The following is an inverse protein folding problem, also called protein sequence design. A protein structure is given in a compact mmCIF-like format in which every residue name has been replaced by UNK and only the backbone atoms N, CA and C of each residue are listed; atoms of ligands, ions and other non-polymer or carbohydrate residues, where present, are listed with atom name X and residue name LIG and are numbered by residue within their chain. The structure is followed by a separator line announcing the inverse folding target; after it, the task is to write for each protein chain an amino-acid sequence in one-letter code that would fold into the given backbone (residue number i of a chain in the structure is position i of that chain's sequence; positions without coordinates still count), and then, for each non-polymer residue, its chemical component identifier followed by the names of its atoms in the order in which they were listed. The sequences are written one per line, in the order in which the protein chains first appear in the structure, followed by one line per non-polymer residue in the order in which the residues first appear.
data_IF_002086298573
#
_entry.id   IF_002086298573
#
_cell.length_a   1.000
_cell.length_b   1.000
_cell.length_c   1.000
_cell.angle_alpha   90.00
_cell.angle_beta   90.00
_cell.angle_gamma   90.00
#
_symmetry.space_group_name_H-M   'P 1'
#
loop_
_entity.id
_entity.type
_entity.pdbx_description
1 polymer ?
#
# COMPACT_ATOMS: atom_id res chain seq x y z
N UNK A 1 4.99 -11.29 -18.42
CA UNK A 1 4.55 -9.70 -19.25
C UNK A 1 5.48 -8.87 -18.80
N UNK A 2 6.16 -8.34 -19.43
CA UNK A 2 7.56 -7.42 -18.79
C UNK A 2 7.33 -6.07 -17.80
N UNK A 3 6.35 -6.28 -17.21
CA UNK A 3 6.03 -5.14 -16.21
C UNK A 3 6.70 -5.44 -14.79
N UNK A 4 7.24 -3.97 -14.36
CA UNK A 4 7.77 -4.14 -13.60
C UNK A 4 7.07 -4.31 -11.87
N UNK A 5 7.04 -4.79 -10.75
CA UNK A 5 6.27 -4.99 -9.34
C UNK A 5 7.19 -4.64 -8.18
N UNK A 6 7.77 -3.63 -9.08
CA UNK A 6 8.17 -3.14 -7.38
C UNK A 6 7.83 -1.30 -7.55
N UNK A 7 7.63 -0.92 -6.59
CA UNK A 7 7.02 0.67 -6.77
C UNK A 7 8.40 1.70 -6.86
N UNK A 8 9.50 1.54 -6.58
CA UNK A 8 10.97 1.84 -7.20
C UNK A 8 10.87 2.17 -8.57
N UNK A 9 10.91 0.53 -9.02
CA UNK A 9 10.54 0.87 -10.81
C UNK A 9 10.20 2.10 -12.08
N UNK A 10 9.00 2.59 -11.12
CA UNK A 10 8.21 3.66 -11.14
C UNK A 10 8.46 4.95 -10.92
N UNK A 11 9.83 5.28 -10.00
CA UNK A 11 10.14 6.40 -9.58
C UNK A 11 9.12 6.88 -8.27
N UNK A 12 8.48 5.81 -8.17
CA UNK A 12 7.98 6.68 -6.59
C UNK A 12 8.40 6.25 -5.60
N UNK A 13 9.02 7.43 -4.56
CA UNK A 13 9.38 7.39 -3.30
C UNK A 13 8.41 6.64 -2.15
N UNK A 14 9.62 6.30 -1.20
CA UNK A 14 8.82 4.70 -0.03
C UNK A 14 7.82 6.19 0.88
N UNK A 15 8.47 7.40 0.97
CA UNK A 15 7.08 8.17 1.65
C UNK A 15 5.75 8.54 0.89
N UNK A 16 5.57 7.82 -0.24
CA UNK A 16 4.57 8.20 -1.06
C UNK A 16 3.07 6.75 0.14
N UNK A 17 3.98 5.50 0.88
CA UNK A 17 3.43 4.75 1.21
C UNK A 17 2.15 5.32 2.72
N UNK A 18 3.27 6.38 2.69
CA UNK A 18 2.05 6.81 3.97
C UNK A 18 1.45 7.94 3.40
N UNK A 19 1.77 8.44 2.51
CA UNK A 19 0.50 9.13 1.85
C UNK A 19 -0.78 8.53 1.69
N UNK A 20 -0.49 7.11 0.97
CA UNK A 20 -1.22 5.89 0.30
C UNK A 20 -2.00 5.69 1.17
N UNK A 21 -1.54 5.25 2.59
CA UNK A 21 -2.46 4.66 3.83
C UNK A 21 -3.55 5.87 4.21
N UNK A 22 -2.74 7.45 4.44
CA UNK A 22 -3.64 8.40 5.02
C UNK A 22 -5.00 8.46 3.95
N UNK A 23 -4.66 8.30 2.53
CA UNK A 23 -6.22 8.34 2.00
C UNK A 23 -7.03 6.77 2.07
N UNK A 24 -6.40 5.97 1.95
CA UNK A 24 -7.50 4.97 2.57
C UNK A 24 -8.27 4.59 3.68
N UNK A 25 -7.60 5.23 4.65
CA UNK A 25 -8.54 6.01 5.94
C UNK A 25 -9.06 6.95 5.49
N UNK A 26 -9.06 7.82 5.03
CA UNK A 26 -9.33 9.27 4.35
C UNK A 26 -11.04 8.56 4.07
N UNK A 27 -10.73 7.90 2.96
CA UNK A 27 -12.55 6.73 1.78
C UNK A 27 -12.77 6.08 2.77
N UNK A 28 -12.76 5.52 4.18
CA UNK A 28 -12.83 4.64 4.84
C UNK A 28 -12.80 3.14 4.01
N UNK A 29 -11.68 3.34 2.86
CA UNK A 29 -11.25 1.72 2.57
C UNK A 29 -10.92 0.80 3.70
N UNK A 30 -10.26 1.09 4.58
CA UNK A 30 -9.69 -0.31 5.71
C UNK A 30 -10.58 -0.38 6.50
N UNK A 31 -11.22 -1.54 6.94
CA UNK A 31 -10.32 -2.63 6.60
C UNK A 31 -10.62 -3.43 5.61
N UNK A 32 -9.29 -4.00 4.60
CA UNK A 32 -9.17 -4.80 3.69
C UNK A 32 -9.58 -5.87 3.84
N UNK A 33 -8.98 -6.72 2.42
CA UNK A 33 -9.21 -8.07 2.27
C UNK A 33 -10.72 -8.53 2.87
N UNK A 34 -10.85 -10.08 1.75
CA UNK A 34 -12.36 -10.84 2.26
C UNK A 34 -12.83 -10.79 3.86
N UNK A 35 -11.94 -10.83 4.70
CA UNK A 35 -11.95 -11.19 6.05
C UNK A 35 -11.59 -10.27 6.63
N UNK A 36 -11.85 -9.12 5.87
CA UNK A 36 -11.88 -7.72 6.44
C UNK A 36 -10.62 -7.29 7.67
N UNK A 37 -9.49 -8.02 8.00
CA UNK A 37 -8.10 -8.26 8.52
C UNK A 37 -6.86 -7.75 7.85
N UNK A 38 -6.81 -6.83 7.03
CA UNK A 38 -5.88 -5.65 6.54
C UNK A 38 -6.16 -4.39 7.00
N UNK A 39 -5.71 -4.25 8.60
CA UNK A 39 -6.05 -2.99 8.88
C UNK A 39 -4.30 -1.86 8.13
N UNK A 40 -4.17 -0.74 8.98
CA UNK A 40 -3.26 -0.17 8.88
C UNK A 40 -1.49 -0.25 8.51
N UNK A 41 -1.57 -1.40 9.64
CA UNK A 41 -0.19 -2.19 10.00
C UNK A 41 0.12 -3.19 8.86
N UNK A 42 -0.91 -3.76 8.00
CA UNK A 42 -0.50 -4.74 7.36
C UNK A 42 -0.71 -3.95 6.09
N UNK A 43 -1.45 -3.00 5.82
CA UNK A 43 -1.03 -2.32 4.16
C UNK A 43 0.53 -1.69 4.67
N UNK A 44 0.60 -1.11 5.35
CA UNK A 44 2.00 -0.61 5.19
C UNK A 44 3.08 -1.78 5.17
N UNK A 45 3.07 -2.68 5.46
CA UNK A 45 4.02 -3.74 5.79
C UNK A 45 3.91 -4.62 4.14
N UNK A 46 2.64 -5.02 3.75
CA UNK A 46 2.30 -5.13 2.08
C UNK A 46 3.01 -3.91 1.25
N UNK A 47 2.87 -2.94 1.35
CA UNK A 47 3.16 -1.63 0.64
C UNK A 47 4.89 -1.66 0.81
N UNK A 48 5.70 -1.49 1.99
CA UNK A 48 7.00 -1.53 2.23
C UNK A 48 7.64 -2.94 1.52
N UNK A 49 7.09 -4.03 1.25
CA UNK A 49 7.44 -5.25 0.77
C UNK A 49 7.19 -5.27 -0.50
N UNK A 50 6.83 -4.39 -1.52
CA UNK A 50 6.41 -3.80 -2.39
C UNK A 50 7.38 -3.24 -3.15
N UNK A 51 8.43 -2.37 -2.53
CA UNK A 51 9.32 -1.58 -2.64
C UNK A 51 10.51 -1.80 -3.38
#
# INVERSE_FOLDING_TARGET
MGIPTYLRAYGIPESSIDEAIIYLEKFNLLPLGEHKDIGVIEVRKILSLSY
#
